data_IF_373826032276
#
_entry.id   IF_373826032276
#
_cell.length_a   1.000
_cell.length_b   1.000
_cell.length_c   1.000
_cell.angle_alpha   90.00
_cell.angle_beta   90.00
_cell.angle_gamma   90.00
#
_symmetry.space_group_name_H-M   'P 1'
#
loop_
_entity.id
_entity.type
_entity.pdbx_description
1 polymer ?
#
# COMPACT_ATOMS: atom_id res chain seq x y z
N UNK A 1 -4.64 -16.27 4.18
CA UNK A 1 -5.22 -15.10 3.44
C UNK A 1 -4.48 -14.46 2.56
N UNK A 2 -4.79 -14.30 1.21
CA UNK A 2 -4.40 -14.15 0.59
C UNK A 2 -4.12 -12.23 -0.01
N UNK A 3 -3.30 -11.28 0.18
CA UNK A 3 -2.91 -9.66 0.55
C UNK A 3 -3.20 -9.13 -1.09
N UNK A 4 -3.69 -8.64 -1.65
CA UNK A 4 -3.60 -7.32 -2.94
C UNK A 4 -2.74 -6.02 -2.28
N UNK A 5 -1.40 -5.48 -2.33
CA UNK A 5 -1.09 -3.92 -2.09
C UNK A 5 -0.87 -3.58 -3.04
N UNK A 6 -1.11 -2.37 -3.20
CA UNK A 6 -1.23 -1.21 -4.09
C UNK A 6 -0.56 0.01 -3.41
N UNK A 7 0.12 0.87 -4.52
CA UNK A 7 0.23 2.71 -4.13
C UNK A 7 0.17 3.35 -5.01
N UNK A 8 0.37 4.94 -5.40
CA UNK A 8 0.75 5.65 -5.95
C UNK A 8 0.15 5.48 -6.82
N UNK A 9 -1.38 5.19 -6.93
CA UNK A 9 -2.02 4.82 -8.23
C UNK A 9 -2.66 6.57 -9.48
N UNK A 10 -2.60 7.71 -8.55
CA UNK A 10 -2.25 9.00 -8.97
C UNK A 10 -3.63 8.95 -9.65
N UNK A 11 -4.86 8.47 -9.49
CA UNK A 11 -5.92 8.53 -10.49
C UNK A 11 -5.98 7.83 -11.68
N UNK A 12 -5.00 6.92 -11.60
CA UNK A 12 -4.81 5.41 -12.31
C UNK A 12 -5.10 4.37 -12.22
N UNK A 13 -6.56 3.67 -12.15
CA UNK A 13 -5.74 2.20 -12.28
C UNK A 13 -6.32 1.41 -13.39
N UNK A 14 -4.94 0.64 -13.52
CA UNK A 14 -4.81 0.10 -14.48
C UNK A 14 -5.84 -1.40 -14.63
N UNK A 15 -6.03 -1.88 -15.95
CA UNK A 15 -6.93 -3.15 -16.05
C UNK A 15 -6.45 -4.30 -15.77
N UNK A 16 -4.73 -4.38 -15.83
CA UNK A 16 -3.77 -5.84 -15.42
C UNK A 16 -4.38 -5.79 -13.80
N UNK A 17 -4.60 -4.71 -12.83
CA UNK A 17 -4.57 -5.14 -11.69
C UNK A 17 -5.80 -5.83 -11.10
N UNK A 18 -7.26 -5.64 -11.89
CA UNK A 18 -8.05 -6.40 -12.03
C UNK A 18 -8.05 -8.26 -12.25
N UNK A 19 -7.06 -8.06 -12.90
CA UNK A 19 -6.75 -9.78 -13.06
C UNK A 19 -5.93 -9.98 -12.07
N UNK A 20 -4.92 -9.70 -11.48
CA UNK A 20 -3.81 -9.80 -10.99
C UNK A 20 -4.29 -9.75 -9.16
N UNK A 21 -5.47 -9.44 -9.02
CA UNK A 21 -6.05 -9.24 -7.76
C UNK A 21 -7.28 -9.92 -7.39
N UNK A 22 -7.93 -10.97 -8.38
CA UNK A 22 -8.84 -11.36 -8.90
C UNK A 22 -9.07 -12.56 -8.01
N UNK A 23 -8.34 -13.00 -7.22
CA UNK A 23 -8.49 -14.04 -5.76
C UNK A 23 -7.82 -13.72 -4.68
N UNK A 24 -7.62 -12.16 -4.50
CA UNK A 24 -7.60 -11.71 -3.07
C UNK A 24 -8.41 -11.69 -1.79
N UNK A 25 -7.50 -11.75 -0.99
CA UNK A 25 -8.80 -11.70 0.28
C UNK A 25 -9.21 -10.46 0.63
N UNK A 26 -8.36 -9.24 0.63
CA UNK A 26 -8.21 -8.10 0.93
C UNK A 26 -7.45 -6.97 -0.03
N UNK A 27 -7.86 -6.13 -0.01
CA UNK A 27 -6.59 -5.27 -0.26
C UNK A 27 -6.07 -4.04 0.39
N UNK A 28 -4.59 -3.55 0.49
CA UNK A 28 -4.29 -2.35 1.00
C UNK A 28 -3.49 -1.88 0.24
N UNK A 29 -4.03 -0.12 0.35
CA UNK A 29 -3.81 0.82 -0.40
C UNK A 29 -2.74 2.04 -0.30
N UNK A 30 -1.56 1.86 -0.24
CA UNK A 30 -0.17 2.74 0.60
C UNK A 30 -0.19 3.87 0.32
N UNK A 31 -1.65 5.08 -0.23
CA UNK A 31 -1.45 6.52 -0.27
C UNK A 31 -1.23 6.92 -1.98
N UNK A 32 -1.13 8.14 -2.31
CA UNK A 32 -1.34 8.48 -3.56
C UNK A 32 -2.43 8.02 -4.42
N UNK A 33 -3.64 7.74 -3.85
CA UNK A 33 -5.10 7.14 -4.95
C UNK A 33 -5.06 8.05 -5.84
N UNK A 34 -5.01 9.81 -5.53
CA UNK A 34 -5.74 10.06 -6.55
C UNK A 34 -7.31 10.89 -7.24
N UNK A 35 -8.00 9.51 -6.27
CA UNK A 35 -9.29 9.89 -6.81
C UNK A 35 -10.05 8.66 -5.73
N UNK A 36 -11.15 8.93 -5.57
CA UNK A 36 -12.25 8.29 -4.41
C UNK A 36 -12.22 7.22 -5.82
N UNK A 37 -12.83 7.01 -7.02
CA UNK A 37 -13.06 6.06 -7.54
C UNK A 37 -12.28 4.87 -7.57
N UNK A 38 -11.05 5.15 -7.32
CA UNK A 38 -9.90 4.42 -7.39
C UNK A 38 -10.76 3.45 -6.26
N UNK A 39 -10.86 3.82 -4.92
CA UNK A 39 -11.43 2.79 -3.76
C UNK A 39 -12.37 1.85 -4.18
N UNK A 40 -13.43 2.62 -4.58
CA UNK A 40 -14.46 2.25 -5.33
C UNK A 40 -14.45 1.07 -6.62
N UNK A 41 -14.11 0.94 -7.49
CA UNK A 41 -13.34 -0.04 -8.14
C UNK A 41 -12.67 -1.04 -7.24
N UNK A 42 -11.65 -0.49 -6.87
CA UNK A 42 -11.05 -1.81 -5.60
C UNK A 42 -12.03 -2.37 -4.73
N UNK A 43 -12.79 -2.18 -4.40
CA UNK A 43 -13.71 -2.34 -3.31
C UNK A 43 -14.96 -3.83 -4.41
N UNK A 44 -14.90 -3.19 -5.49
CA UNK A 44 -15.73 -4.10 -6.29
C UNK A 44 -15.25 -5.92 -6.12
N UNK A 45 -13.70 -5.78 -5.92
CA UNK A 45 -12.97 -7.22 -6.03
C UNK A 45 -12.92 -7.54 -4.53
N UNK A 46 -12.74 -6.82 -3.26
CA UNK A 46 -12.29 -7.22 -2.12
C UNK A 46 -12.69 -6.04 -1.12
N UNK A 47 -12.45 -6.41 0.19
CA UNK A 47 -12.69 -5.48 0.83
C UNK A 47 -11.22 -4.47 0.75
N UNK A 48 -11.15 -2.82 1.21
CA UNK A 48 -10.18 -2.72 0.96
C UNK A 48 -10.00 -1.60 2.00
N UNK A 49 -8.12 -1.44 2.50
CA UNK A 49 -8.06 -0.73 3.43
C UNK A 49 -6.92 0.39 3.10
N UNK A 50 -7.48 1.36 3.30
CA UNK A 50 -6.42 2.37 2.44
C UNK A 50 -6.16 3.80 3.56
N UNK A 51 -4.81 4.40 3.18
CA UNK A 51 -4.32 5.68 3.42
C UNK A 51 -4.02 6.32 2.80
N UNK A 52 -4.09 7.80 3.42
CA UNK A 52 -3.79 8.77 1.67
C UNK A 52 -2.30 9.18 1.78
N UNK A 53 -1.59 10.03 0.54
CA UNK A 53 -0.62 10.17 0.70
C UNK A 53 -0.79 11.58 0.40
N UNK A 54 0.74 12.14 0.52
CA UNK A 54 1.06 13.68 0.16
C UNK A 54 0.17 14.38 -0.94
N UNK A 55 -0.37 13.71 -1.90
CA UNK A 55 -0.45 14.27 -2.94
C UNK A 55 -2.09 14.31 -2.92
N UNK A 56 -3.04 13.18 -2.05
CA UNK A 56 -4.26 13.02 -2.11
C UNK A 56 -4.76 14.37 -1.35
N UNK A 57 -5.80 14.96 -1.85
CA UNK A 57 -6.97 16.37 -1.88
C UNK A 57 -7.70 15.68 -0.65
N UNK A 58 -8.69 17.13 -0.18
CA UNK A 58 -9.15 16.97 0.71
C UNK A 58 -10.56 15.58 1.27
N UNK A 59 -10.66 15.23 -0.36
CA UNK A 59 -11.61 14.24 0.05
C UNK A 59 -11.42 12.75 0.35
N UNK A 60 -10.27 12.94 -0.20
CA UNK A 60 -9.65 11.46 0.03
C UNK A 60 -9.41 11.67 1.53
N UNK A 61 -8.46 12.61 1.78
CA UNK A 61 -8.37 12.42 3.57
C UNK A 61 -9.30 12.76 4.12
N UNK A 62 -10.52 13.30 3.61
CA UNK A 62 -11.28 12.70 4.69
C UNK A 62 -12.40 11.42 4.61
N UNK A 63 -12.08 10.73 4.10
CA UNK A 63 -11.99 9.36 3.42
C UNK A 63 -11.39 8.28 4.34
N UNK A 64 -10.24 8.33 4.58
CA UNK A 64 -9.31 7.34 4.63
C UNK A 64 -8.33 8.08 5.58
N UNK A 65 -7.85 7.65 6.63
CA UNK A 65 -6.70 7.94 7.73
C UNK A 65 -4.80 8.11 6.77
N UNK A 66 -4.26 8.49 8.01
CA UNK A 66 -3.04 8.80 7.30
C UNK A 66 -1.91 7.78 7.37
N UNK A 67 -2.42 7.11 8.73
CA UNK A 67 -1.92 5.50 8.97
C UNK A 67 -3.30 4.57 9.16
N UNK A 68 -2.95 3.32 8.62
CA UNK A 68 -4.00 2.47 9.16
C UNK A 68 -3.01 1.35 9.90
N UNK A 69 -3.44 0.71 10.81
CA UNK A 69 -3.38 -0.78 11.66
C UNK A 69 -4.61 -1.34 11.83
N UNK A 70 -3.99 -2.72 11.48
CA UNK A 70 -5.62 -3.59 11.66
C UNK A 70 -4.66 -4.99 11.65
N UNK A 71 -5.13 -5.66 12.28
CA UNK A 71 -5.21 -7.27 12.14
C UNK A 71 -5.00 -8.10 11.24
N UNK A 72 -5.07 -8.35 9.85
CA UNK A 72 -5.57 -9.70 9.54
C UNK A 72 -5.20 -10.55 9.93
N UNK A 73 -5.69 -11.94 9.70
CA UNK A 73 -5.18 -13.36 9.76
C UNK A 73 -3.71 -13.80 10.89
N UNK A 74 -4.36 -12.96 12.09
CA UNK A 74 -3.60 -12.90 13.14
C UNK A 74 -2.62 -12.02 13.06
N UNK A 75 -1.81 -11.39 12.25
CA UNK A 75 -0.37 -10.23 11.65
C UNK A 75 -1.05 -9.42 11.87
N UNK A 76 -0.11 -8.32 12.55
CA UNK A 76 0.08 -7.32 13.07
C UNK A 76 0.41 -6.31 11.84
N UNK A 77 -0.44 -5.39 10.71
CA UNK A 77 -0.21 -4.66 9.84
C UNK A 77 -0.26 -3.35 9.92
N UNK A 78 0.81 -2.47 9.65
CA UNK A 78 0.46 -0.77 9.70
C UNK A 78 1.00 -0.68 8.11
N UNK A 79 0.01 0.50 7.26
CA UNK A 79 -0.37 0.46 6.39
C UNK A 79 0.26 2.36 6.66
N UNK A 80 1.16 2.68 5.78
CA UNK A 80 1.41 4.46 5.38
C UNK A 80 1.89 5.08 4.34
N UNK A 81 1.53 5.81 3.95
CA UNK A 81 2.38 6.41 2.85
C UNK A 81 4.08 6.18 2.52
N UNK A 82 4.30 7.21 3.89
CA UNK A 82 5.81 7.05 4.34
C UNK A 82 6.22 8.80 3.89
N UNK A 83 5.89 9.27 3.22
CA UNK A 83 6.03 10.93 3.22
C UNK A 83 6.21 11.45 4.51
N UNK A 84 5.88 11.48 5.19
CA UNK A 84 5.76 12.03 6.56
C UNK A 84 7.33 12.12 7.07
N UNK A 85 8.12 10.79 6.55
CA UNK A 85 9.58 10.27 7.32
C UNK A 85 10.46 11.53 5.51
N UNK A 86 10.17 12.06 4.81
CA UNK A 86 10.64 12.20 3.73
C UNK A 86 11.07 10.96 2.42
N UNK A 87 11.91 10.65 2.62
CA UNK A 87 12.52 9.75 1.87
C UNK A 87 12.18 8.07 2.99
N UNK A 88 11.41 7.28 2.74
CA UNK A 88 11.04 6.17 3.77
C UNK A 88 12.34 5.10 3.96
N UNK A 89 12.73 4.84 4.67
CA UNK A 89 13.49 3.33 4.42
C UNK A 89 12.72 2.45 5.32
N UNK A 90 13.27 1.52 5.30
CA UNK A 90 12.55 -0.03 5.74
C UNK A 90 12.85 0.38 7.32
N UNK A 91 14.17 1.06 8.11
CA UNK A 91 14.82 0.95 9.07
C UNK A 91 13.37 2.16 9.58
N UNK A 92 13.47 3.20 8.87
CA UNK A 92 12.92 4.34 9.81
C UNK A 92 11.17 3.66 10.10
N UNK A 93 10.92 3.16 9.60
CA UNK A 93 9.58 2.46 9.09
C UNK A 93 9.31 1.71 10.53
N UNK A 94 10.24 0.58 10.57
CA UNK A 94 10.35 0.04 11.84
C UNK A 94 10.65 0.79 13.07
N UNK A 95 11.70 1.28 13.19
CA UNK A 95 11.56 2.31 14.32
C UNK A 95 10.39 3.05 14.85
N UNK A 96 9.16 3.47 13.62
CA UNK A 96 7.95 4.48 13.93
C UNK A 96 6.95 3.27 14.19
N UNK A 97 6.67 2.27 13.80
CA UNK A 97 6.02 1.43 13.95
C UNK A 97 6.48 -0.18 14.76
N UNK A 98 7.21 -0.59 16.05
CA UNK A 98 8.10 -1.31 16.55
C UNK A 98 6.52 -2.58 16.45
N UNK A 99 5.98 -2.27 16.47
CA UNK A 99 5.00 -3.87 17.08
C UNK A 99 4.52 -4.06 15.81
N UNK A 100 4.61 -4.03 14.45
CA UNK A 100 4.03 -3.95 13.42
C UNK A 100 4.42 -5.90 12.86
N UNK A 101 4.00 -6.32 12.48
CA UNK A 101 4.79 -7.77 11.65
C UNK A 101 5.04 -7.07 10.46
N UNK A 102 3.79 -6.60 10.08
CA UNK A 102 3.93 -6.29 8.14
C UNK A 102 3.77 -5.29 8.14
N UNK A 103 4.81 -3.83 7.44
CA UNK A 103 4.54 -2.58 7.27
C UNK A 103 4.28 -2.14 5.89
N UNK A 104 3.40 -2.28 5.52
CA UNK A 104 3.19 -1.46 3.69
C UNK A 104 3.65 -0.09 3.58
N UNK A 105 4.02 0.39 2.52
CA UNK A 105 4.59 1.55 2.30
C UNK A 105 4.35 2.49 1.21
N UNK A 106 4.49 3.18 0.25
CA UNK A 106 4.38 3.72 -0.88
C UNK A 106 5.41 4.75 -1.36
N UNK A 107 5.00 6.21 -1.86
CA UNK A 107 5.83 7.34 -1.90
C UNK A 107 7.32 7.13 -2.50
N UNK A 108 8.24 6.31 -2.70
CA UNK A 108 9.15 6.30 -3.53
C UNK A 108 9.20 5.79 -4.99
N UNK A 109 8.05 4.97 -4.77
CA UNK A 109 7.49 4.22 -6.69
C UNK A 109 8.64 3.49 -6.29
N UNK A 110 9.31 2.75 -5.92
CA UNK A 110 10.42 1.73 -6.14
C UNK A 110 9.86 0.53 -5.28
N UNK A 111 9.52 -0.78 -6.10
CA UNK A 111 9.03 -1.74 -5.30
C UNK A 111 9.95 -2.37 -4.14
N UNK A 112 10.04 -2.98 -3.34
CA UNK A 112 10.69 -3.44 -2.36
C UNK A 112 9.81 -4.63 -1.58
N UNK A 113 10.85 -5.61 -1.50
CA UNK A 113 10.49 -5.99 0.09
C UNK A 113 11.43 -7.23 0.60
N UNK A 114 11.60 -6.69 2.01
CA UNK A 114 12.77 -6.94 2.63
C UNK A 114 12.40 -6.95 4.30
N UNK A 115 12.88 -7.87 4.68
CA UNK A 115 12.99 -8.09 6.58
C UNK A 115 13.74 -7.44 7.27
N UNK A 116 13.47 -6.69 7.73
CA UNK A 116 14.27 -5.83 8.91
C UNK A 116 14.16 -6.58 10.74
N UNK A 117 15.54 -6.75 10.82
CA UNK A 117 15.82 -7.19 11.92
C UNK A 117 15.12 -8.77 12.26
N UNK A 118 15.01 -9.53 11.39
CA UNK A 118 15.18 -10.67 11.09
C UNK A 118 13.39 -11.15 11.50
N UNK A 119 12.47 -9.89 12.02
CA UNK A 119 11.58 -9.76 12.60
C UNK A 119 10.14 -9.42 11.91
N UNK A 120 10.05 -7.70 11.21
CA UNK A 120 9.20 -7.36 10.78
C UNK A 120 9.44 -7.42 8.73
N UNK A 121 8.35 -7.76 8.13
CA UNK A 121 8.59 -7.52 6.87
C UNK A 121 8.17 -5.83 6.15
N UNK A 122 8.60 -5.85 5.66
CA UNK A 122 8.61 -4.32 4.80
C UNK A 122 8.28 -4.59 3.47
N UNK A 123 7.73 -4.05 2.78
CA UNK A 123 7.16 -3.73 1.12
C UNK A 123 6.38 -2.67 0.94
N UNK A 124 6.97 -2.20 0.20
CA UNK A 124 6.48 -1.59 -1.02
C UNK A 124 6.09 -1.86 -2.24
N UNK A 125 4.71 -2.16 -3.15
CA UNK A 125 4.63 -2.44 -3.81
C UNK A 125 4.77 -1.78 -5.39
N UNK A 126 5.70 -0.82 -4.96
CA UNK A 126 5.98 -0.01 -6.56
C UNK A 126 4.53 1.16 -6.70
N UNK A 127 4.53 1.95 -7.89
CA UNK A 127 3.63 2.48 -8.12
C UNK A 127 2.65 1.88 -9.33
N UNK A 128 1.20 1.33 -8.93
CA UNK A 128 0.42 1.45 -9.72
C UNK A 128 0.02 2.11 -10.80
N UNK A 129 0.10 3.37 -11.17
CA UNK A 129 -0.41 4.09 -11.75
C UNK A 129 0.31 4.36 -13.14
N UNK A 130 0.83 5.47 -13.54
CA UNK A 130 1.57 6.16 -14.79
C UNK A 130 3.04 5.47 -14.69
N UNK A 131 3.50 4.74 -15.53
CA UNK A 131 5.04 4.79 -15.65
C UNK A 131 5.84 5.79 -15.20
N UNK A 132 6.66 6.05 -14.57
CA UNK A 132 7.97 6.92 -14.43
C UNK A 132 9.31 6.48 -14.51
N UNK A 133 10.07 7.54 -14.97
CA UNK A 133 11.14 6.96 -15.60
C UNK A 133 11.29 5.78 -16.25
N UNK A 134 12.42 4.84 -16.26
CA UNK A 134 12.42 3.47 -16.41
C UNK A 134 11.78 2.36 -15.11
N UNK A 135 11.26 2.89 -14.60
CA UNK A 135 10.10 2.21 -13.30
C UNK A 135 9.16 1.36 -14.02
N UNK A 136 8.95 0.14 -14.02
CA UNK A 136 7.42 -0.38 -14.29
C UNK A 136 6.35 -0.21 -13.56
N UNK A 137 5.00 -0.05 -14.12
CA UNK A 137 4.09 -0.10 -13.02
C UNK A 137 3.91 -1.34 -12.53
N UNK A 138 3.61 -1.30 -10.86
CA UNK A 138 3.90 -3.12 -10.32
C UNK A 138 2.69 -3.07 -8.91
N UNK A 139 2.32 -4.10 -8.57
CA UNK A 139 1.18 -4.42 -7.38
C UNK A 139 2.17 -5.77 -6.65
N UNK A 140 1.75 -5.45 -5.74
CA UNK A 140 1.99 -6.92 -4.78
C UNK A 140 0.91 -7.65 -4.59
N UNK A 141 1.95 -9.03 -4.52
CA UNK A 141 0.97 -9.87 -3.70
C UNK A 141 1.41 -10.33 -2.37
N UNK A 142 0.71 -10.52 -1.17
CA UNK A 142 1.08 -11.12 -0.19
C UNK A 142 0.38 -12.17 0.86
N UNK A 143 0.67 -13.54 0.73
CA UNK A 143 0.22 -14.16 1.28
C UNK A 143 0.56 -14.78 2.76
N UNK A 144 -0.39 -14.65 3.67
CA UNK A 144 -0.05 -15.02 5.22
C UNK A 144 -0.16 -16.38 5.71
N UNK A 145 0.64 -16.51 6.29
CA UNK A 145 0.50 -18.50 6.70
C UNK A 145 1.02 -18.14 7.90
#
# INVERSE_FOLDING_TARGET
MRLGVISDTHGLLRREVFDVFREVDHILHAGDIGSLSILTELEALAPVTAVYGNTDDWDVRARVPQVAQLQLDGFEIVVAHGDQFGSPTPDALYAAFPDAEIILYGHTHKPLLTLVDLVVTVMNPGAAGRRRFDILPSVGILELE
#
